data_IF_038282242800
#
_entry.id   IF_038282242800
#
_cell.length_a   1.000
_cell.length_b   1.000
_cell.length_c   1.000
_cell.angle_alpha   90.00
_cell.angle_beta   90.00
_cell.angle_gamma   90.00
#
_symmetry.space_group_name_H-M   'P 1'
#
loop_
_entity.id
_entity.type
_entity.pdbx_description
1 polymer ?
#
# COMPACT_ATOMS: atom_id res chain seq x y z
N UNK A 1 9.07 -14.56 -10.95
CA UNK A 1 8.55 -14.07 -9.48
C UNK A 1 7.08 -13.70 -9.75
N UNK A 2 6.12 -13.99 -8.53
CA UNK A 2 4.97 -12.99 -9.03
C UNK A 2 5.15 -11.59 -8.93
N UNK A 3 4.30 -10.68 -9.72
CA UNK A 3 4.67 -9.69 -10.58
C UNK A 3 3.13 -8.68 -9.35
N UNK A 4 3.91 -7.53 -8.81
CA UNK A 4 2.36 -6.39 -8.23
C UNK A 4 1.33 -6.73 -9.05
N UNK A 5 0.13 -6.48 -9.00
CA UNK A 5 -1.13 -6.69 -9.40
C UNK A 5 -2.32 -6.10 -8.54
N UNK A 6 -3.17 -5.80 -9.74
CA UNK A 6 -4.11 -4.89 -8.91
C UNK A 6 -5.79 -5.64 -9.60
N UNK A 7 -6.52 -5.93 -9.02
CA UNK A 7 -8.00 -6.80 -9.09
C UNK A 7 -9.16 -6.02 -8.17
N UNK A 8 -9.99 -5.62 -8.88
CA UNK A 8 -11.53 -5.33 -8.38
C UNK A 8 -12.00 -7.05 -7.91
N UNK A 9 -12.52 -6.13 -6.60
CA UNK A 9 -13.17 -7.86 -5.44
C UNK A 9 -14.10 -7.49 -4.62
N UNK A 10 -15.04 -5.81 -5.22
CA UNK A 10 -16.04 -5.34 -5.19
C UNK A 10 -16.64 -4.14 -5.76
N UNK A 11 -17.68 -3.71 -5.61
CA UNK A 11 -18.43 -2.80 -6.55
C UNK A 11 -17.36 -1.46 -6.78
N UNK A 12 -16.69 -0.98 -5.97
CA UNK A 12 -15.53 -0.03 -5.42
C UNK A 12 -14.39 -0.36 -4.82
N UNK A 13 -13.96 -1.53 -4.74
CA UNK A 13 -12.58 -2.31 -3.73
C UNK A 13 -11.99 -3.05 -4.89
N UNK A 14 -10.89 -2.33 -4.76
CA UNK A 14 -9.63 -2.49 -5.47
C UNK A 14 -8.74 -3.16 -4.36
N UNK A 15 -8.20 -4.42 -4.69
CA UNK A 15 -7.01 -5.01 -3.77
C UNK A 15 -5.80 -4.68 -4.93
N UNK A 16 -4.63 -4.26 -3.99
CA UNK A 16 -3.20 -4.51 -5.04
C UNK A 16 -2.54 -5.10 -4.12
N UNK A 17 -1.66 -6.02 -4.61
CA UNK A 17 -1.34 -6.93 -4.19
C UNK A 17 0.46 -6.54 -4.67
N UNK A 18 0.92 -6.73 -3.28
CA UNK A 18 2.49 -6.73 -3.93
C UNK A 18 3.21 -8.04 -3.15
N UNK A 19 3.30 -9.25 -3.87
CA UNK A 19 4.17 -10.60 -3.34
C UNK A 19 5.31 -10.31 -3.27
N UNK A 20 6.13 -11.11 -1.61
CA UNK A 20 7.57 -11.20 -1.18
C UNK A 20 7.61 -12.53 -1.30
N UNK A 21 8.71 -12.68 -2.38
CA UNK A 21 9.14 -13.93 -2.20
C UNK A 21 10.60 -14.30 -2.11
N UNK A 22 11.23 -13.05 -1.84
CA UNK A 22 13.01 -12.31 -1.06
C UNK A 22 12.98 -12.75 -0.09
N UNK A 23 11.91 -12.45 0.98
CA UNK A 23 12.12 -12.68 2.16
C UNK A 23 11.59 -14.27 2.47
N UNK A 24 13.19 -14.53 3.40
CA UNK A 24 13.14 -15.77 3.80
C UNK A 24 12.60 -16.11 5.09
N UNK A 25 12.60 -15.00 6.29
CA UNK A 25 12.33 -14.93 7.37
C UNK A 25 11.14 -13.94 7.57
N UNK A 26 10.06 -13.85 7.82
CA UNK A 26 8.96 -12.81 8.14
C UNK A 26 9.51 -12.45 9.93
N UNK A 27 9.19 -11.03 9.89
CA UNK A 27 9.83 -10.52 11.31
C UNK A 27 11.75 -10.77 11.57
N UNK A 28 12.24 -11.39 10.72
CA UNK A 28 13.49 -12.05 10.71
C UNK A 28 13.30 -13.52 11.66
N UNK A 29 12.65 -13.79 12.12
CA UNK A 29 11.91 -14.72 12.73
C UNK A 29 11.41 -16.26 12.12
N UNK A 30 10.30 -16.24 11.91
CA UNK A 30 9.41 -17.13 11.21
C UNK A 30 9.77 -17.87 9.65
N UNK A 31 10.10 -18.42 9.30
CA UNK A 31 10.77 -19.22 8.08
C UNK A 31 9.55 -19.03 7.19
N UNK A 32 9.31 -18.58 5.53
CA UNK A 32 8.50 -18.80 5.26
C UNK A 32 8.48 -18.70 3.58
N UNK A 33 8.76 -20.23 3.57
CA UNK A 33 9.27 -20.83 1.97
C UNK A 33 8.53 -20.35 1.02
N UNK A 34 6.94 -20.45 0.96
CA UNK A 34 6.27 -19.79 0.44
C UNK A 34 6.12 -18.34 -0.49
N UNK A 35 7.04 -17.51 0.71
CA UNK A 35 7.15 -16.15 0.54
C UNK A 35 5.38 -15.72 1.47
N UNK A 36 5.60 -14.18 1.70
CA UNK A 36 3.68 -13.69 1.91
C UNK A 36 3.69 -12.44 1.03
N UNK A 37 2.57 -11.60 1.04
CA UNK A 37 2.41 -10.77 0.26
C UNK A 37 1.56 -9.30 1.23
N UNK A 38 2.28 -8.56 0.72
CA UNK A 38 1.82 -7.24 1.30
C UNK A 38 0.43 -6.66 0.35
N UNK A 39 -0.56 -6.70 0.98
CA UNK A 39 -1.74 -6.02 0.29
C UNK A 39 -1.95 -4.49 0.82
N UNK A 40 -2.40 -3.32 0.25
CA UNK A 40 -3.29 -2.71 -0.37
C UNK A 40 -4.37 -2.54 -0.64
N UNK A 41 -5.45 -1.05 -0.56
CA UNK A 41 -6.47 -1.04 -1.55
C UNK A 41 -6.97 0.05 -1.62
N UNK A 42 -7.79 0.21 -2.68
CA UNK A 42 -8.42 1.61 -3.50
C UNK A 42 -9.61 1.34 -3.29
N UNK A 43 -10.45 2.67 -2.17
CA UNK A 43 -11.70 2.13 -2.30
C UNK A 43 -12.36 3.40 -3.03
N UNK A 44 -13.09 3.46 -3.99
CA UNK A 44 -14.16 4.65 -4.43
C UNK A 44 -14.70 4.59 -5.95
N UNK A 45 -15.14 5.18 -6.01
CA UNK A 45 -15.71 5.16 -7.74
C UNK A 45 -16.37 6.89 -7.69
N UNK A 46 -15.64 7.39 -9.30
CA UNK A 46 -16.31 8.73 -9.67
C UNK A 46 -14.92 9.46 -9.56
N UNK A 47 -14.89 10.39 -8.47
CA UNK A 47 -13.67 11.83 -8.26
C UNK A 47 -13.22 11.69 -7.48
N UNK A 48 -13.31 10.91 -5.76
CA UNK A 48 -12.40 11.02 -5.24
C UNK A 48 -12.17 9.11 -4.63
N UNK A 49 -11.04 9.28 -4.33
CA UNK A 49 -10.75 7.37 -3.84
C UNK A 49 -9.96 7.81 -2.33
N UNK A 50 -9.82 6.90 -1.81
CA UNK A 50 -8.70 6.44 -0.61
C UNK A 50 -8.11 5.27 -0.86
N UNK A 51 -7.05 5.65 -0.76
CA UNK A 51 -6.05 4.34 -0.51
C UNK A 51 -5.59 4.09 1.24
N UNK A 52 -6.04 2.73 1.40
CA UNK A 52 -5.57 1.65 2.34
C UNK A 52 -3.76 1.19 2.36
N UNK A 53 -3.05 1.51 3.68
CA UNK A 53 -2.27 1.32 3.63
C UNK A 53 -1.33 1.23 2.29
N UNK A 54 0.03 0.37 2.72
CA UNK A 54 0.75 0.74 1.56
C UNK A 54 1.93 -0.48 1.67
N UNK A 55 3.17 -0.88 1.25
CA UNK A 55 4.00 -2.28 0.86
C UNK A 55 5.16 -1.84 2.34
N UNK A 56 5.64 -3.33 2.14
CA UNK A 56 6.91 -3.30 2.08
C UNK A 56 7.88 -2.81 1.36
N UNK A 57 8.97 -1.95 1.89
CA UNK A 57 10.05 -1.56 0.43
C UNK A 57 10.72 -2.66 0.29
N UNK A 58 10.19 -3.48 -0.62
CA UNK A 58 10.47 -5.06 -1.43
C UNK A 58 9.86 -4.23 -2.56
N UNK A 59 9.36 -3.39 -3.23
CA UNK A 59 9.34 -2.90 -4.62
C UNK A 59 9.66 -1.35 -4.57
N UNK A 60 9.75 -0.76 -5.34
CA UNK A 60 10.35 0.79 -5.32
C UNK A 60 8.64 1.24 -5.48
N UNK A 61 8.41 2.74 -5.00
CA UNK A 61 7.45 3.29 -5.36
C UNK A 61 6.47 3.59 -6.19
N UNK A 62 7.58 4.27 -7.24
CA UNK A 62 7.18 4.03 -8.72
C UNK A 62 5.94 2.78 -9.15
N UNK A 63 6.52 1.37 -8.72
CA UNK A 63 6.14 0.52 -9.22
C UNK A 63 4.92 0.42 -8.77
N UNK A 64 4.82 0.28 -7.39
CA UNK A 64 3.30 0.94 -6.09
C UNK A 64 2.94 1.98 -6.89
N UNK A 65 3.17 2.69 -7.10
CA UNK A 65 2.14 3.95 -8.06
C UNK A 65 1.86 3.98 -9.64
N UNK A 66 2.56 2.93 -10.18
CA UNK A 66 2.13 2.29 -11.38
C UNK A 66 0.89 1.64 -10.84
N UNK A 67 0.92 0.60 -9.98
CA UNK A 67 -0.35 0.27 -9.61
C UNK A 67 -1.38 0.76 -9.57
N UNK A 68 -1.49 2.03 -8.67
CA UNK A 68 -2.56 2.08 -8.59
C UNK A 68 -2.90 3.32 -10.19
N UNK A 69 -2.22 3.16 -10.54
CA UNK A 69 -2.45 4.39 -11.58
C UNK A 69 -3.16 3.28 -12.60
N UNK A 70 -3.44 1.62 -12.96
CA UNK A 70 -4.11 0.96 -13.13
C UNK A 70 -5.49 1.06 -13.23
N UNK A 71 -5.82 1.41 -12.01
CA UNK A 71 -7.33 1.70 -11.68
C UNK A 71 -7.58 3.10 -11.46
N UNK A 72 -6.71 4.13 -10.97
CA UNK A 72 -7.37 5.41 -10.99
C UNK A 72 -6.29 6.99 -11.29
N UNK A 73 -6.35 8.07 -11.78
CA UNK A 73 -5.39 8.79 -11.85
C UNK A 73 -4.66 9.40 -10.16
N UNK A 74 -4.04 9.73 -10.02
CA UNK A 74 -3.31 9.82 -8.82
C UNK A 74 -3.69 10.72 -8.13
N UNK A 75 -3.88 12.14 -8.86
CA UNK A 75 -4.75 13.22 -8.49
C UNK A 75 -6.23 13.08 -7.51
N UNK A 76 -6.65 11.78 -7.83
CA UNK A 76 -8.11 11.45 -7.38
C UNK A 76 -8.24 11.15 -5.94
N UNK A 77 -7.21 10.40 -5.61
CA UNK A 77 -6.80 9.93 -4.43
C UNK A 77 -6.78 11.10 -3.09
N UNK A 78 -7.44 11.51 -2.53
CA UNK A 78 -8.17 12.60 -1.67
C UNK A 78 -7.36 12.01 -0.62
N UNK A 79 -7.46 10.48 0.10
CA UNK A 79 -7.60 10.34 1.37
C UNK A 79 -6.28 9.12 1.48
N UNK A 80 -5.56 8.93 2.05
CA UNK A 80 -4.63 7.68 2.49
C UNK A 80 -4.90 7.48 4.19
N UNK A 81 -5.05 6.21 4.43
CA UNK A 81 -5.51 5.73 5.78
C UNK A 81 -4.44 4.71 5.73
N UNK A 82 -3.28 4.97 7.22
CA UNK A 82 -2.87 3.99 7.48
C UNK A 82 -3.27 3.52 8.78
N UNK A 83 -3.60 2.35 8.67
CA UNK A 83 -4.35 1.17 9.88
C UNK A 83 -3.07 0.55 10.33
N UNK A 84 -1.81 -0.05 10.21
CA UNK A 84 -0.88 0.18 10.81
C UNK A 84 0.63 0.41 10.54
N UNK A 85 1.10 0.83 11.39
CA UNK A 85 2.67 1.46 11.40
C UNK A 85 3.59 0.67 11.32
N UNK A 86 3.82 -0.65 11.27
CA UNK A 86 4.83 -1.58 10.98
C UNK A 86 5.26 -1.22 9.73
N UNK A 87 6.57 -1.87 9.23
CA UNK A 87 6.97 -1.44 7.72
C UNK A 87 6.90 -2.24 6.70
N UNK A 88 6.16 -3.50 6.87
CA UNK A 88 5.69 -4.15 5.87
C UNK A 88 4.23 -3.70 5.17
N UNK A 89 3.51 -3.08 6.12
CA UNK A 89 2.70 -2.38 5.46
C UNK A 89 2.26 -0.67 5.22
N UNK A 90 3.29 -0.28 6.39
CA UNK A 90 3.68 1.22 6.05
C UNK A 90 4.70 1.36 4.97
N UNK A 91 5.62 0.89 4.89
CA UNK A 91 7.21 0.94 4.37
C UNK A 91 7.73 2.16 3.11
N UNK A 92 6.28 2.32 2.64
CA UNK A 92 6.25 3.31 1.63
C UNK A 92 5.45 4.21 1.62
N UNK A 93 4.77 4.57 2.91
CA UNK A 93 3.81 5.19 3.10
C UNK A 93 4.16 6.49 2.91
N UNK A 94 5.58 7.10 3.25
CA UNK A 94 5.83 8.59 3.60
C UNK A 94 6.08 8.73 1.57
N UNK A 95 6.80 7.97 1.07
CA UNK A 95 7.25 8.51 -0.47
C UNK A 95 5.92 8.57 -1.21
N UNK A 96 4.93 7.40 -1.00
CA UNK A 96 3.23 7.33 -1.43
C UNK A 96 2.99 8.88 -1.39
N UNK A 97 2.76 9.32 0.09
CA UNK A 97 2.29 10.81 0.12
C UNK A 97 2.86 11.88 -0.16
N UNK A 98 4.17 11.94 -0.67
CA UNK A 98 4.54 12.83 -1.40
C UNK A 98 4.58 12.80 -2.69
N UNK A 99 4.18 11.68 -3.11
CA UNK A 99 3.53 11.75 -4.88
C UNK A 99 2.22 11.98 -4.36
N UNK A 100 1.59 11.89 -3.95
CA UNK A 100 -0.13 12.38 -3.42
C UNK A 100 0.37 13.39 -2.93
N UNK A 101 0.34 15.31 -3.12
CA UNK A 101 0.41 16.00 -2.29
C UNK A 101 -0.97 16.58 -2.08
N UNK A 102 -2.15 16.29 -2.82
CA UNK A 102 -3.23 16.75 -2.73
C UNK A 102 -4.16 15.73 -1.49
N UNK A 103 -3.52 14.20 -0.87
CA UNK A 103 -4.24 13.51 -0.11
C UNK A 103 -4.09 13.97 1.21
N UNK A 104 -4.72 13.52 2.13
CA UNK A 104 -4.63 13.73 3.60
C UNK A 104 -4.26 12.39 4.15
N UNK A 105 -3.37 12.24 4.96
CA UNK A 105 -2.88 11.05 5.66
C UNK A 105 -3.73 10.69 7.11
N UNK A 106 -4.38 9.77 7.22
CA UNK A 106 -5.01 9.33 8.27
C UNK A 106 -4.68 8.36 9.11
N UNK A 107 -4.42 8.32 10.46
CA UNK A 107 -3.73 7.42 11.22
C UNK A 107 -4.24 7.33 12.82
N UNK A 108 -4.28 6.37 13.53
CA UNK A 108 -4.42 5.95 15.14
C UNK A 108 -3.07 7.54 15.80
N UNK A 109 -3.52 8.33 16.53
CA UNK A 109 -2.83 8.89 17.66
C UNK A 109 -1.48 7.79 17.96
N UNK A 110 -1.48 6.96 17.83
CA UNK A 110 -0.25 5.77 18.18
C UNK A 110 0.74 5.47 16.98
N UNK A 111 0.16 4.98 16.34
CA UNK A 111 0.45 5.07 14.81
C UNK A 111 1.31 6.35 13.82
N UNK A 112 0.56 7.78 13.86
CA UNK A 112 1.48 8.94 13.98
C UNK A 112 2.83 9.14 14.76
N UNK A 113 2.30 8.42 16.04
CA UNK A 113 3.72 8.33 16.84
C UNK A 113 5.19 7.84 16.41
N UNK A 114 4.81 6.31 15.55
CA UNK A 114 5.83 5.68 15.03
C UNK A 114 5.99 6.80 13.38
N UNK A 115 5.26 7.09 13.04
CA UNK A 115 5.81 7.91 11.50
C UNK A 115 6.73 8.64 11.99
N UNK A 116 8.10 8.74 11.76
CA UNK A 116 9.21 9.68 11.96
C UNK A 116 9.90 10.18 11.03
#
# INVERSE_FOLDING_TARGET
>A
MPKPSCRKIGAEVYWLSVPDTETKRFENLWPIPEGVNYNAYLLGGGEEYLLIDSSKRTVHVEEFVDLIKTVVEPSKIKHIAMLHAEPDHSGLISEVSHLLPNASLYSTARACTCMK
#
